data_IF_530237144980
#
_entry.id   IF_530237144980
#
_cell.length_a   1.000
_cell.length_b   1.000
_cell.length_c   1.000
_cell.angle_alpha   90.00
_cell.angle_beta   90.00
_cell.angle_gamma   90.00
#
_symmetry.space_group_name_H-M   'P 1'
#
loop_
_entity.id
_entity.type
_entity.pdbx_description
1 polymer ?
#
# COMPACT_ATOMS: atom_id res chain seq x y z
N UNK A 1 31.65 2.30 -13.70
CA UNK A 1 31.31 3.32 -12.39
C UNK A 1 30.72 4.37 -13.04
N UNK A 2 29.53 3.89 -11.93
CA UNK A 2 28.75 4.63 -11.98
C UNK A 2 28.58 6.04 -10.64
N UNK A 3 27.89 6.78 -10.83
CA UNK A 3 27.59 7.95 -10.16
C UNK A 3 27.09 7.89 -8.89
N UNK A 4 27.07 7.03 -8.34
CA UNK A 4 25.62 7.31 -6.88
C UNK A 4 26.16 6.40 -6.15
N UNK A 5 27.14 5.82 -5.74
CA UNK A 5 27.92 5.25 -5.11
C UNK A 5 29.22 4.34 -5.21
N UNK A 6 30.27 4.12 -4.92
CA UNK A 6 31.10 3.27 -5.08
C UNK A 6 30.58 2.01 -4.31
N UNK A 7 31.25 0.66 -4.84
CA UNK A 7 31.45 -1.01 -4.24
C UNK A 7 31.83 -1.57 -3.17
N UNK A 8 33.12 -0.09 -2.55
CA UNK A 8 33.69 -0.40 -1.71
C UNK A 8 32.93 0.26 -0.26
N UNK A 9 32.07 1.12 -0.78
CA UNK A 9 31.31 2.02 0.35
C UNK A 9 30.84 0.26 1.34
N UNK A 10 30.02 1.47 1.97
CA UNK A 10 29.40 0.31 3.13
C UNK A 10 28.34 0.14 2.82
N UNK A 11 27.41 -1.03 2.82
CA UNK A 11 26.26 -0.90 3.01
C UNK A 11 25.23 -0.05 3.82
N UNK A 12 25.99 0.15 4.65
CA UNK A 12 25.05 1.35 5.86
C UNK A 12 25.34 2.74 4.93
N UNK A 13 26.42 3.15 4.43
CA UNK A 13 26.50 4.39 3.95
C UNK A 13 25.81 4.66 2.41
N UNK A 14 26.00 3.50 1.86
CA UNK A 14 24.66 3.41 0.74
C UNK A 14 22.96 3.44 0.94
N UNK A 15 22.77 2.37 1.87
CA UNK A 15 21.35 2.29 2.29
C UNK A 15 20.72 4.28 2.72
N UNK A 16 21.86 4.63 3.34
CA UNK A 16 20.95 5.94 4.13
C UNK A 16 20.97 6.87 3.12
N UNK A 17 21.83 6.90 2.44
CA UNK A 17 21.86 8.02 1.34
C UNK A 17 20.83 7.65 0.39
N UNK A 18 20.37 6.25 -0.23
CA UNK A 18 19.53 5.65 -1.31
C UNK A 18 18.44 4.62 -0.17
N UNK A 19 17.36 4.66 0.65
CA UNK A 19 16.78 4.26 1.27
C UNK A 19 16.32 3.22 0.35
N UNK A 20 15.55 3.70 -0.61
CA UNK A 20 14.98 2.75 -1.43
C UNK A 20 15.99 1.11 -2.13
N UNK A 21 16.96 1.08 -1.90
CA UNK A 21 17.90 0.15 -1.70
C UNK A 21 18.16 -0.78 -1.14
N UNK A 22 17.30 -0.81 0.23
CA UNK A 22 17.14 -1.60 1.43
C UNK A 22 16.23 -2.72 1.23
N UNK A 23 15.06 -2.13 0.32
CA UNK A 23 14.56 -3.20 0.24
C UNK A 23 14.49 -4.19 -0.51
N UNK A 24 15.58 -3.97 -1.99
CA UNK A 24 16.24 -4.40 -2.99
C UNK A 24 17.33 -5.57 -1.86
N UNK A 25 18.17 -4.56 -1.29
CA UNK A 25 19.08 -5.66 -0.42
C UNK A 25 18.31 -6.82 0.35
N UNK A 26 17.67 -6.13 0.90
CA UNK A 26 16.54 -7.52 1.71
C UNK A 26 15.86 -8.93 0.84
N UNK A 27 15.33 -8.41 -0.39
CA UNK A 27 14.97 -9.34 -1.21
C UNK A 27 16.33 -10.27 -1.58
N UNK A 28 17.29 -9.95 -1.65
CA UNK A 28 18.96 -10.32 -2.06
C UNK A 28 19.12 -11.39 -1.01
N UNK A 29 18.59 -11.10 0.14
CA UNK A 29 19.02 -12.32 1.07
C UNK A 29 19.38 -11.50 2.33
N UNK A 30 19.20 -10.02 2.47
CA UNK A 30 20.18 -9.57 3.29
C UNK A 30 18.99 -8.71 4.52
N UNK A 31 18.01 -9.40 4.65
CA UNK A 31 16.24 -9.34 5.60
C UNK A 31 16.82 -8.36 6.62
N UNK A 32 17.59 -9.05 8.10
CA UNK A 32 18.29 -8.30 8.73
C UNK A 32 18.14 -6.61 8.73
N UNK A 33 19.11 -6.01 7.65
CA UNK A 33 18.98 -4.80 7.00
C UNK A 33 17.54 -4.09 7.02
N UNK A 34 16.24 -4.69 7.27
CA UNK A 34 15.58 -3.65 6.95
C UNK A 34 14.94 -3.26 8.32
N UNK A 35 15.70 -3.64 9.58
CA UNK A 35 15.71 -3.10 11.10
C UNK A 35 17.05 -1.90 10.88
N UNK A 36 16.47 -1.00 11.02
CA UNK A 36 17.48 0.17 11.56
C UNK A 36 18.68 0.07 12.43
N UNK A 37 18.27 -0.58 13.05
CA UNK A 37 19.48 -0.69 14.33
C UNK A 37 20.56 -1.87 13.91
N UNK A 38 19.46 -2.94 13.11
CA UNK A 38 20.60 -3.96 12.81
C UNK A 38 21.17 -4.01 11.38
N UNK A 39 20.71 -2.64 10.56
CA UNK A 39 21.68 -2.15 9.35
C UNK A 39 22.51 -1.36 10.14
N UNK A 40 22.25 -0.52 10.82
CA UNK A 40 23.31 0.29 12.03
C UNK A 40 25.01 -0.12 11.86
N UNK A 41 24.70 -1.79 12.32
CA UNK A 41 24.97 -2.92 13.46
C UNK A 41 26.33 -3.55 12.22
N UNK A 42 25.25 -3.66 11.52
CA UNK A 42 25.79 -5.46 10.55
C UNK A 42 26.65 -4.18 9.13
N UNK A 43 25.23 -2.89 8.94
CA UNK A 43 25.91 -2.74 7.25
C UNK A 43 27.18 -1.94 7.68
N UNK A 44 27.85 -1.26 8.19
CA UNK A 44 28.96 -0.42 8.94
C UNK A 44 30.09 -1.23 8.66
N UNK A 45 29.52 -2.33 8.76
CA UNK A 45 30.96 -3.75 9.01
C UNK A 45 31.42 -4.51 7.32
N UNK A 46 30.67 -3.93 6.71
CA UNK A 46 30.67 -4.48 5.09
C UNK A 46 30.39 -3.90 4.28
N UNK A 47 31.46 -3.73 3.11
CA UNK A 47 30.82 -2.83 1.35
C UNK A 47 29.87 -3.80 0.95
N UNK A 48 29.60 -2.95 0.13
CA UNK A 48 28.30 -3.69 -0.86
C UNK A 48 28.98 -4.51 -1.62
N UNK A 49 30.44 -4.41 -2.29
CA UNK A 49 31.12 -5.70 -2.92
C UNK A 49 31.21 -6.94 -2.11
N UNK A 50 31.45 -6.90 -0.86
CA UNK A 50 31.70 -8.12 0.41
C UNK A 50 30.02 -8.65 0.39
N UNK A 51 29.19 -7.49 0.80
CA UNK A 51 27.63 -8.09 1.25
C UNK A 51 27.68 -8.97 0.14
N UNK A 52 27.13 -8.84 -1.86
CA UNK A 52 27.29 -9.54 -2.54
C UNK A 52 27.75 -10.80 -2.90
N UNK A 53 29.10 -10.70 -2.52
CA UNK A 53 30.10 -11.71 -2.50
C UNK A 53 29.68 -13.05 -1.67
N UNK A 54 29.34 -12.45 -0.23
CA UNK A 54 28.81 -13.17 0.57
C UNK A 54 27.38 -13.78 0.35
N UNK A 55 26.88 -13.43 -0.91
CA UNK A 55 25.67 -14.60 -1.44
C UNK A 55 25.70 -15.03 -2.56
N UNK A 56 26.91 -14.83 -3.11
CA UNK A 56 27.49 -15.64 -4.16
C UNK A 56 26.84 -15.10 -5.74
N UNK A 57 25.91 -13.40 -5.53
CA UNK A 57 25.36 -12.51 -6.28
C UNK A 57 26.41 -12.06 -6.93
N UNK A 58 25.97 -11.76 -8.48
CA UNK A 58 26.62 -11.00 -9.63
C UNK A 58 26.98 -9.77 -9.44
N UNK A 59 28.59 -9.02 -8.54
CA UNK A 59 28.30 -7.48 -8.59
C UNK A 59 28.01 -6.57 -9.61
N UNK A 60 28.56 -7.49 -10.70
CA UNK A 60 28.23 -5.98 -12.12
C UNK A 60 26.53 -5.94 -11.94
N UNK A 61 25.80 -7.30 -11.70
CA UNK A 61 24.40 -7.05 -12.22
C UNK A 61 23.45 -6.32 -11.13
N UNK A 62 24.60 -6.70 -9.85
CA UNK A 62 24.19 -5.62 -8.60
C UNK A 62 23.86 -4.57 -8.65
N UNK A 63 24.92 -4.09 -9.02
CA UNK A 63 25.35 -2.45 -9.47
C UNK A 63 24.36 -2.18 -10.17
N UNK A 64 24.06 -2.59 -11.37
CA UNK A 64 23.30 -1.98 -12.38
C UNK A 64 22.08 -2.24 -11.91
N UNK A 65 21.51 -2.79 -10.94
CA UNK A 65 20.25 -2.77 -10.46
C UNK A 65 19.77 -1.88 -9.74
N UNK A 66 21.09 -1.65 -8.85
CA UNK A 66 20.99 -0.52 -7.58
C UNK A 66 21.00 0.37 -8.39
N UNK A 67 21.44 0.87 -9.64
CA UNK A 67 21.83 2.13 -9.87
C UNK A 67 20.41 2.47 -11.00
N UNK A 68 19.79 1.26 -11.07
CA UNK A 68 18.78 1.59 -12.04
C UNK A 68 17.65 1.85 -10.90
N UNK A 69 17.63 1.47 -9.78
CA UNK A 69 16.51 1.56 -8.58
C UNK A 69 16.72 3.22 -7.79
N UNK A 70 17.90 3.58 -8.12
CA UNK A 70 18.36 5.10 -7.88
C UNK A 70 18.02 6.04 -8.86
N UNK A 71 18.40 5.65 -10.03
CA UNK A 71 18.12 6.24 -11.15
C UNK A 71 16.50 6.56 -11.51
N UNK A 72 15.33 5.29 -11.41
CA UNK A 72 13.76 5.26 -11.58
C UNK A 72 13.50 6.29 -10.42
N UNK A 73 13.87 5.96 -9.17
CA UNK A 73 13.26 7.74 -8.06
C UNK A 73 13.64 8.40 -8.80
N UNK A 74 15.10 8.89 -9.09
CA UNK A 74 15.59 10.17 -9.54
C UNK A 74 14.81 10.76 -10.50
N UNK A 75 14.62 9.83 -11.52
CA UNK A 75 13.99 10.15 -12.66
C UNK A 75 12.38 10.45 -12.94
N UNK A 76 11.70 9.61 -12.06
CA UNK A 76 10.24 10.76 -11.51
C UNK A 76 10.41 11.72 -10.84
N UNK A 77 10.92 12.70 -11.55
CA UNK A 77 11.07 14.30 -11.34
C UNK A 77 10.71 14.60 -9.70
N UNK A 78 10.97 13.40 -8.65
CA UNK A 78 11.19 13.57 -7.29
C UNK A 78 12.32 14.01 -6.50
N UNK A 79 13.43 14.29 -7.51
CA UNK A 79 14.40 14.75 -6.57
C UNK A 79 15.36 16.18 -6.92
N UNK A 80 14.40 16.83 -6.17
CA UNK A 80 15.57 18.35 -5.58
C UNK A 80 14.70 18.74 -4.14
N UNK A 81 13.73 17.90 -3.33
CA UNK A 81 13.03 17.72 -2.29
C UNK A 81 13.52 17.69 -1.14
N UNK A 82 14.30 17.31 -0.64
CA UNK A 82 14.63 16.42 0.73
C UNK A 82 13.93 15.45 1.29
N UNK A 83 14.39 14.12 0.84
CA UNK A 83 14.10 13.32 1.17
C UNK A 83 14.19 13.06 3.04
N UNK A 84 14.44 14.13 3.31
CA UNK A 84 14.45 14.66 4.77
C UNK A 84 12.86 15.87 5.32
N UNK A 85 12.94 16.28 4.36
CA UNK A 85 11.18 16.93 4.87
C UNK A 85 10.53 16.06 5.93
N UNK A 86 10.29 16.66 6.49
CA UNK A 86 10.82 16.08 8.72
C UNK A 86 9.66 15.04 8.70
N UNK A 87 10.32 13.47 8.61
CA UNK A 87 9.94 12.88 9.31
C UNK A 87 10.13 12.67 10.77
N UNK A 88 10.27 14.19 11.66
CA UNK A 88 10.50 14.90 12.89
C UNK A 88 9.61 15.30 13.58
N UNK A 89 8.48 14.81 14.21
CA UNK A 89 8.09 16.08 15.76
C UNK A 89 8.57 14.72 16.31
N UNK A 90 9.48 13.75 16.01
CA UNK A 90 10.43 12.60 17.06
C UNK A 90 11.76 13.73 17.32
N UNK A 91 11.46 14.59 18.31
CA UNK A 91 12.54 14.97 19.49
C UNK A 91 12.63 13.46 20.66
N UNK A 92 13.23 12.87 20.35
CA UNK A 92 13.26 11.61 21.07
C UNK A 92 13.52 12.14 22.81
N UNK A 93 13.56 13.33 22.78
CA UNK A 93 13.91 14.16 24.10
C UNK A 93 12.83 14.72 24.01
N UNK A 94 11.65 15.13 24.14
CA UNK A 94 10.87 16.07 24.53
C UNK A 94 10.60 16.25 25.72
N UNK A 95 10.88 17.26 27.17
CA UNK A 95 10.66 16.88 28.05
C UNK A 95 9.33 16.57 28.70
N UNK A 96 8.83 15.19 29.12
CA UNK A 96 7.32 15.01 30.00
C UNK A 96 6.92 16.49 30.44
N UNK A 97 6.19 17.64 29.48
CA UNK A 97 5.08 18.64 29.43
C UNK A 97 4.14 18.33 30.44
N UNK A 98 4.01 16.95 30.93
CA UNK A 98 2.30 16.63 31.45
C UNK A 98 1.21 17.00 30.09
N UNK A 99 1.47 17.09 29.15
CA UNK A 99 0.48 17.21 27.93
C UNK A 99 -0.02 16.03 27.69
N UNK A 100 -1.38 15.87 26.97
CA UNK A 100 -2.00 14.77 26.51
C UNK A 100 -0.94 14.90 25.03
N UNK A 101 -1.04 13.93 24.49
CA UNK A 101 -0.78 13.79 23.21
C UNK A 101 -1.39 13.05 22.43
N UNK A 102 -2.56 14.15 21.08
CA UNK A 102 -3.25 13.53 19.96
C UNK A 102 -2.12 13.30 19.04
N UNK A 103 -2.49 11.45 18.69
CA UNK A 103 -1.60 11.08 17.21
C UNK A 103 -2.28 10.57 16.52
N UNK A 104 -1.79 11.37 14.93
CA UNK A 104 -2.05 11.06 13.89
C UNK A 104 -0.99 10.32 12.90
N UNK A 105 -1.44 8.86 12.52
CA UNK A 105 -0.23 8.40 12.14
C UNK A 105 -0.66 7.38 11.41
N UNK A 106 0.26 6.75 10.49
CA UNK A 106 -0.71 6.21 9.08
C UNK A 106 0.74 5.88 7.95
N UNK A 107 0.43 5.44 7.20
CA UNK A 107 0.67 5.03 5.39
C UNK A 107 0.01 6.03 4.53
N UNK A 108 0.53 6.57 3.43
CA UNK A 108 -0.09 7.48 2.33
C UNK A 108 0.61 6.59 1.35
N UNK A 109 -0.11 6.21 0.42
CA UNK A 109 0.17 5.53 -1.20
C UNK A 109 1.05 6.38 -1.84
N UNK A 110 2.34 5.98 -1.96
CA UNK A 110 3.14 6.72 -2.69
C UNK A 110 2.66 7.96 -3.71
N UNK A 111 1.77 7.69 -4.97
CA UNK A 111 1.52 8.56 -5.65
C UNK A 111 0.89 9.93 -5.08
N UNK A 112 0.04 9.87 -4.13
CA UNK A 112 0.08 10.99 -3.46
C UNK A 112 0.13 11.63 -1.86
N UNK A 113 1.40 10.69 -1.64
CA UNK A 113 1.89 11.74 -0.41
C UNK A 113 2.75 12.81 -0.50
N UNK A 114 3.18 13.16 -0.99
CA UNK A 114 3.95 14.75 -1.52
C UNK A 114 2.87 15.43 -1.26
N UNK A 115 1.77 15.58 -2.58
CA UNK A 115 0.74 16.59 -2.52
C UNK A 115 0.20 16.76 -1.22
N UNK A 116 -0.15 15.32 -0.83
CA UNK A 116 -1.52 15.36 0.65
C UNK A 116 -0.24 15.81 1.94
N UNK A 117 0.93 15.67 2.12
CA UNK A 117 1.77 15.99 3.30
C UNK A 117 1.79 17.46 3.16
N UNK A 118 2.48 18.23 1.91
CA UNK A 118 2.53 19.18 1.84
C UNK A 118 0.75 20.27 2.32
N UNK A 119 -0.08 19.85 1.83
CA UNK A 119 -1.47 20.11 1.97
C UNK A 119 -2.20 20.09 3.86
N UNK A 120 -1.29 18.81 3.93
CA UNK A 120 -1.95 18.90 6.02
C UNK A 120 -1.21 19.34 6.34
N UNK A 121 0.60 19.31 6.44
CA UNK A 121 1.05 20.26 6.90
C UNK A 121 1.06 22.14 6.90
N UNK A 122 0.52 22.28 5.57
CA UNK A 122 -0.43 23.99 5.96
C UNK A 122 -1.81 23.79 6.37
N UNK A 123 -1.99 22.64 6.65
CA UNK A 123 -3.19 22.61 7.34
C UNK A 123 -2.61 22.66 9.01
N UNK A 124 -1.88 21.92 9.35
CA UNK A 124 -1.55 21.98 10.53
C UNK A 124 -1.02 22.97 11.08
N UNK A 125 -0.08 23.85 10.29
CA UNK A 125 0.56 24.80 10.62
C UNK A 125 0.03 26.04 11.22
N UNK A 126 -1.21 26.33 10.46
CA UNK A 126 -2.67 27.16 10.64
C UNK A 126 -3.27 26.40 11.32
N UNK A 127 -3.43 25.72 11.99
CA UNK A 127 -4.29 24.77 12.76
C UNK A 127 -3.83 25.22 14.23
N UNK A 128 -2.55 24.65 14.52
CA UNK A 128 -1.41 25.04 15.63
C UNK A 128 -1.44 26.33 16.37
N UNK A 129 -1.53 27.58 15.07
CA UNK A 129 -1.58 29.04 14.95
C UNK A 129 -2.58 29.13 15.46
N UNK A 130 -4.14 28.92 15.19
CA UNK A 130 -5.04 29.70 15.11
C UNK A 130 -5.18 28.69 16.18
N UNK A 131 -4.98 27.89 17.37
CA UNK A 131 -5.96 27.26 18.44
C UNK A 131 -4.90 27.00 19.31
N UNK A 132 -3.44 27.85 19.16
CA UNK A 132 -2.94 27.81 20.45
C UNK A 132 -2.92 28.20 21.91
N UNK A 133 -4.25 28.78 22.08
CA UNK A 133 -5.01 28.66 23.42
C UNK A 133 -5.54 27.74 23.70
N UNK A 134 -6.65 27.38 23.25
CA UNK A 134 -7.26 26.33 23.09
C UNK A 134 -6.60 25.06 23.44
N UNK A 135 -5.39 24.35 22.91
CA UNK A 135 -4.18 23.50 23.03
C UNK A 135 -4.09 23.43 24.79
N UNK A 136 -3.16 24.65 24.69
CA UNK A 136 -2.91 25.33 25.98
C UNK A 136 -3.77 24.93 27.35
N UNK A 137 -5.21 25.31 26.86
CA UNK A 137 -6.23 25.86 27.98
C UNK A 137 -6.38 23.94 28.46
N UNK A 138 -6.68 23.17 27.55
CA UNK A 138 -7.37 21.62 27.46
C UNK A 138 -5.88 21.06 27.73
N UNK A 139 -4.45 21.78 27.74
CA UNK A 139 -3.50 20.48 27.55
C UNK A 139 -3.18 19.48 27.08
N UNK A 140 -3.03 19.52 26.03
CA UNK A 140 -2.68 18.95 24.57
C UNK A 140 -1.63 19.43 24.10
N UNK A 141 -1.42 18.20 23.17
CA UNK A 141 -0.45 18.33 21.76
C UNK A 141 -0.88 17.70 21.25
N UNK A 142 -0.96 18.21 19.89
CA UNK A 142 -0.91 16.75 18.25
C UNK A 142 0.62 17.26 18.17
N UNK A 143 0.80 15.58 17.44
CA UNK A 143 1.83 15.06 16.65
C UNK A 143 1.02 13.87 15.11
N UNK A 144 1.85 14.31 14.49
CA UNK A 144 1.80 13.45 13.18
C UNK A 144 2.62 12.76 12.50
N UNK A 145 2.40 11.22 11.85
CA UNK A 145 3.22 10.56 11.68
C UNK A 145 2.63 9.85 10.44
N UNK A 146 3.23 10.32 9.16
CA UNK A 146 2.29 9.58 7.76
C UNK A 146 3.52 9.41 6.88
N UNK A 147 3.71 8.35 7.18
CA UNK A 147 5.07 7.17 6.42
C UNK A 147 4.51 6.94 4.83
N UNK A 148 5.65 6.76 4.23
CA UNK A 148 5.15 5.95 2.49
C UNK A 148 4.39 4.74 3.09
N UNK A 149 3.69 4.11 2.19
CA UNK A 149 2.90 2.77 2.29
C UNK A 149 3.85 1.80 2.09
N UNK A 150 4.99 1.87 1.04
CA UNK A 150 6.20 1.19 0.77
C UNK A 150 7.31 1.01 1.41
N UNK A 151 7.05 1.80 2.93
CA UNK A 151 8.10 1.60 4.43
C UNK A 151 6.70 0.10 5.47
N UNK A 152 5.82 -0.01 4.77
CA UNK A 152 4.87 -1.43 5.66
C UNK A 152 4.37 -0.50 6.64
N UNK A 153 3.88 -1.21 7.75
CA UNK A 153 2.72 -0.72 8.76
C UNK A 153 3.47 -1.92 10.15
N UNK A 154 4.37 -2.37 10.17
CA UNK A 154 5.18 -2.75 10.93
C UNK A 154 4.99 -2.35 12.81
N UNK A 155 5.46 -0.95 12.36
CA UNK A 155 5.59 -0.14 13.73
C UNK A 155 3.86 -0.20 14.38
N UNK A 156 3.09 0.04 13.56
CA UNK A 156 1.69 -0.20 14.04
C UNK A 156 1.19 -1.09 14.21
N UNK A 157 1.46 -2.32 13.78
CA UNK A 157 1.32 -3.38 14.42
C UNK A 157 1.95 -4.11 15.62
N UNK A 158 2.77 -3.49 16.05
CA UNK A 158 3.52 -3.76 17.09
C UNK A 158 2.84 -3.19 18.28
N UNK A 159 2.31 -2.07 17.98
CA UNK A 159 1.46 -1.05 18.65
C UNK A 159 0.06 -2.04 19.20
N UNK A 160 -0.27 -2.47 18.17
CA UNK A 160 -1.44 -3.38 18.21
C UNK A 160 -1.53 -4.65 19.03
N UNK A 161 -0.40 -4.93 18.93
CA UNK A 161 -0.18 -6.57 19.68
C UNK A 161 0.17 -6.04 20.98
N UNK A 162 0.47 -4.86 21.48
CA UNK A 162 0.59 -4.78 23.03
C UNK A 162 -0.96 -4.97 23.54
N UNK A 163 -2.10 -4.98 23.11
CA UNK A 163 -3.48 -5.08 23.72
C UNK A 163 -4.12 -3.91 24.07
N UNK A 164 -2.88 -2.72 24.37
CA UNK A 164 -3.63 -1.68 24.57
C UNK A 164 -3.82 -0.46 23.93
N UNK A 165 -5.37 -0.02 24.05
CA UNK A 165 -5.53 1.21 23.18
C UNK A 165 -4.67 2.52 23.58
N UNK A 166 -4.08 2.53 24.51
CA UNK A 166 -3.25 3.90 24.86
C UNK A 166 -1.87 3.99 24.11
N UNK A 167 -1.74 3.01 23.48
CA UNK A 167 -0.77 2.76 22.34
C UNK A 167 -0.75 2.98 21.36
N UNK A 168 -2.08 2.34 20.65
CA UNK A 168 -2.57 3.20 19.09
C UNK A 168 -2.51 4.98 19.28
N UNK A 169 -2.30 5.27 17.99
CA UNK A 169 -3.06 6.22 17.57
C UNK A 169 -4.40 6.71 17.40
N UNK A 170 -4.68 8.12 17.73
CA UNK A 170 -5.83 8.72 18.17
C UNK A 170 -6.86 8.64 16.40
N UNK A 171 -6.16 9.19 15.36
CA UNK A 171 -6.15 8.39 13.95
C UNK A 171 -5.10 7.98 13.51
N UNK A 172 -5.69 6.90 12.51
CA UNK A 172 -4.47 6.03 12.02
C UNK A 172 -5.28 5.65 10.69
N UNK A 173 -4.40 6.31 9.58
CA UNK A 173 -4.55 6.23 8.23
C UNK A 173 -3.85 4.95 8.06
N UNK A 174 -4.78 3.79 6.82
CA UNK A 174 -3.73 2.71 6.36
C UNK A 174 -4.38 2.33 5.39
N UNK A 175 -3.47 1.47 4.42
CA UNK A 175 -4.28 0.23 3.40
C UNK A 175 -4.14 -0.85 3.73
N UNK A 176 -5.27 -1.82 3.09
CA UNK A 176 -5.14 -2.99 3.72
C UNK A 176 -6.20 -3.78 4.64
N UNK A 177 -6.41 -5.25 4.63
CA UNK A 177 -7.28 -5.74 5.67
C UNK A 177 -6.44 -6.52 6.41
N UNK A 178 -5.12 -6.61 6.31
CA UNK A 178 -4.63 -7.48 7.61
C UNK A 178 -4.41 -6.61 9.07
N UNK A 179 -3.81 -5.32 9.18
CA UNK A 179 -4.18 -4.52 10.34
C UNK A 179 -5.50 -4.37 11.01
N UNK A 180 -6.25 -4.30 9.85
CA UNK A 180 -7.73 -3.61 10.39
C UNK A 180 -8.85 -4.60 10.73
N UNK A 181 -8.69 -6.00 10.17
CA UNK A 181 -9.63 -6.75 10.45
C UNK A 181 -9.42 -8.27 11.19
N UNK A 182 -8.01 -7.79 11.31
CA UNK A 182 -7.30 -9.51 12.06
C UNK A 182 -7.21 -8.75 13.57
N UNK A 183 -8.26 -10.22 14.23
CA UNK A 183 -9.06 -9.89 15.58
C UNK A 183 -7.57 -10.08 16.54
N UNK A 184 -6.56 -10.86 16.23
CA UNK A 184 -4.98 -10.26 17.06
C UNK A 184 -4.38 -8.96 17.11
N UNK A 185 -5.17 -8.15 15.57
CA UNK A 185 -4.46 -6.80 16.20
C UNK A 185 -5.80 -5.76 15.98
N UNK A 186 -6.12 -4.76 15.74
CA UNK A 186 -6.98 -3.93 15.73
C UNK A 186 -8.49 -4.34 15.38
N UNK A 187 -8.76 -5.83 14.83
CA UNK A 187 -10.21 -6.36 15.60
C UNK A 187 -11.25 -6.27 16.72
N UNK A 188 -10.15 -6.80 17.72
CA UNK A 188 -10.49 -6.90 18.75
C UNK A 188 -10.82 -5.10 19.37
N UNK A 189 -9.85 -4.02 19.29
CA UNK A 189 -10.19 -2.74 19.93
C UNK A 189 -11.67 -2.31 18.86
N UNK A 190 -11.91 -2.87 17.92
CA UNK A 190 -12.92 -2.55 16.88
C UNK A 190 -14.15 -3.14 17.80
N UNK A 191 -14.28 -4.29 17.77
CA UNK A 191 -15.25 -5.43 18.27
C UNK A 191 -15.71 -4.76 19.61
N UNK A 192 -14.51 -4.12 20.53
CA UNK A 192 -14.75 -3.15 21.89
C UNK A 192 -15.60 -1.89 21.59
N UNK A 193 -15.59 -1.41 20.48
CA UNK A 193 -16.15 0.19 19.63
C UNK A 193 -15.23 1.35 20.47
N UNK A 194 -14.21 0.77 20.63
CA UNK A 194 -12.81 1.79 21.02
C UNK A 194 -12.83 2.73 19.88
N UNK A 195 -13.65 2.65 18.37
CA UNK A 195 -13.20 3.56 17.33
C UNK A 195 -14.50 3.51 16.43
N UNK A 196 -14.78 5.07 15.96
CA UNK A 196 -15.62 5.38 15.76
C UNK A 196 -15.59 6.16 14.38
N UNK A 197 -15.41 5.56 13.37
CA UNK A 197 -15.79 7.05 11.82
C UNK A 197 -16.52 6.63 10.80
N UNK A 198 -17.42 7.52 10.73
CA UNK A 198 -19.16 7.42 10.30
C UNK A 198 -18.50 8.49 9.00
N UNK A 199 -19.27 8.07 7.52
CA UNK A 199 -19.51 8.51 6.39
C UNK A 199 -21.07 8.35 6.31
N UNK A 200 -21.82 9.30 6.79
CA UNK A 200 -23.16 9.38 5.86
C UNK A 200 -23.19 9.46 4.60
N UNK A 201 -22.06 10.35 3.91
CA UNK A 201 -22.31 10.58 2.27
C UNK A 201 -21.22 9.97 1.64
N UNK A 202 -21.20 8.98 0.77
CA UNK A 202 -20.10 8.87 0.19
C UNK A 202 -20.37 8.96 -1.52
N UNK A 203 -19.06 9.37 -2.27
CA UNK A 203 -19.00 9.59 -4.21
C UNK A 203 -20.02 8.49 -4.64
N UNK A 204 -20.75 9.47 -5.63
CA UNK A 204 -22.07 8.25 -6.38
C UNK A 204 -21.07 6.95 -6.86
N UNK A 205 -20.18 6.99 -7.37
CA UNK A 205 -19.06 5.85 -7.73
C UNK A 205 -19.16 4.69 -7.04
N UNK A 206 -19.43 4.87 -5.31
CA UNK A 206 -18.49 4.06 -4.27
C UNK A 206 -20.45 3.62 -3.32
N UNK A 207 -21.42 4.55 -3.94
CA UNK A 207 -23.35 4.15 -3.75
C UNK A 207 -23.90 4.09 -4.54
N UNK A 208 -24.73 2.85 -4.74
CA UNK A 208 -25.21 2.89 -6.53
C UNK A 208 -25.70 1.48 -5.72
N UNK A 209 -26.42 1.04 -6.67
CA UNK A 209 -26.95 -0.37 -6.69
C UNK A 209 -26.35 -1.83 -6.62
N UNK A 210 -24.88 -1.68 -6.88
CA UNK A 210 -24.14 -2.91 -6.83
C UNK A 210 -23.22 -2.60 -5.78
N UNK A 211 -22.66 -1.14 -5.39
CA UNK A 211 -21.51 -1.23 -4.43
C UNK A 211 -22.00 0.14 -3.34
N UNK A 212 -21.72 -0.59 -2.07
CA UNK A 212 -21.71 0.93 -0.95
C UNK A 212 -20.81 0.92 -0.39
N UNK A 213 -19.68 1.48 -0.18
CA UNK A 213 -18.31 1.90 0.60
C UNK A 213 -18.46 2.39 2.07
N UNK A 214 -20.09 2.52 2.66
CA UNK A 214 -20.21 3.23 3.45
C UNK A 214 -20.26 1.89 4.76
N UNK A 215 -19.91 1.86 5.76
CA UNK A 215 -19.50 1.16 6.66
C UNK A 215 -21.28 1.18 7.70
N UNK A 216 -22.31 0.33 8.00
CA UNK A 216 -23.04 0.54 8.87
C UNK A 216 -22.90 0.26 9.84
N UNK A 217 -21.74 -0.35 10.49
CA UNK A 217 -21.42 -0.26 11.67
C UNK A 217 -20.43 1.19 12.35
N UNK A 218 -20.40 2.15 11.32
CA UNK A 218 -19.27 3.18 11.85
C UNK A 218 -18.34 3.27 12.20
N UNK A 219 -17.37 1.93 12.17
CA UNK A 219 -16.18 1.96 12.87
C UNK A 219 -15.38 2.34 11.65
N UNK A 220 -14.92 2.10 10.31
CA UNK A 220 -14.54 2.59 9.59
C UNK A 220 -14.72 3.48 8.17
N UNK A 221 -14.00 4.61 8.09
CA UNK A 221 -13.95 5.59 6.94
C UNK A 221 -12.96 5.06 5.61
N UNK A 222 -13.45 4.57 4.40
CA UNK A 222 -13.21 4.11 3.34
C UNK A 222 -13.18 5.71 2.76
N UNK A 223 -11.55 6.41 2.60
CA UNK A 223 -11.04 7.85 2.27
C UNK A 223 -10.98 8.26 0.55
N UNK A 224 -10.95 6.94 0.06
CA UNK A 224 -10.19 6.64 -1.13
C UNK A 224 -10.34 5.02 -1.65
N UNK A 225 -9.88 4.72 -3.17
CA UNK A 225 -9.48 3.48 -3.32
C UNK A 225 -8.37 3.49 -4.56
N UNK A 226 -7.85 2.31 -3.89
CA UNK A 226 -6.53 1.66 -5.29
C UNK A 226 -7.74 0.93 -5.95
N UNK A 227 -8.04 0.82 -7.44
CA UNK A 227 -8.80 0.36 -8.53
C UNK A 227 -7.48 -0.98 -8.49
N UNK A 228 -7.69 -2.44 -8.45
CA UNK A 228 -6.86 -3.47 -9.53
C UNK A 228 -7.72 -3.48 -10.66
N UNK A 229 -6.82 -3.76 -11.35
CA UNK A 229 -7.13 -4.13 -13.00
C UNK A 229 -6.17 -5.05 -13.45
N UNK A 230 -6.98 -4.98 -14.65
CA UNK A 230 -5.62 -5.99 -15.73
C UNK A 230 -4.89 -5.40 -16.32
N UNK A 231 -3.58 -5.12 -17.20
CA UNK A 231 -3.00 -5.10 -18.11
C UNK A 231 -2.34 -6.39 -18.77
N UNK A 232 -2.95 -6.08 -20.28
CA UNK A 232 -2.51 -7.47 -20.55
C UNK A 232 -1.57 -7.51 -21.96
N UNK A 233 -0.71 -8.08 -22.21
CA UNK A 233 0.27 -8.33 -23.24
C UNK A 233 0.01 -8.95 -24.52
N UNK A 234 -0.79 -8.22 -24.98
CA UNK A 234 -1.43 -8.76 -26.70
C UNK A 234 -0.12 -9.51 -27.39
N UNK A 235 0.65 -9.60 -27.18
CA UNK A 235 1.70 -10.11 -27.89
C UNK A 235 1.97 -11.45 -27.60
N UNK A 236 1.57 -11.99 -26.59
CA UNK A 236 1.68 -13.13 -25.60
C UNK A 236 0.43 -14.01 -25.06
N UNK A 237 -0.71 -13.46 -25.97
CA UNK A 237 -2.06 -14.00 -25.88
C UNK A 237 -1.83 -15.43 -26.89
N UNK A 238 -1.00 -15.52 -27.99
CA UNK A 238 -1.21 -16.89 -28.28
C UNK A 238 -2.32 -17.27 -29.04
N UNK A 239 -3.51 -16.92 -29.38
CA UNK A 239 -4.45 -16.80 -29.59
C UNK A 239 -5.78 -17.32 -28.98
N UNK A 240 -5.03 -16.53 -27.19
CA UNK A 240 -6.07 -16.57 -26.62
C UNK A 240 -7.07 -15.15 -27.10
N UNK A 241 -8.33 -15.17 -26.04
CA UNK A 241 -9.27 -13.93 -26.01
C UNK A 241 -8.55 -12.93 -24.86
N UNK A 242 -8.38 -11.45 -25.06
CA UNK A 242 -8.30 -10.72 -24.02
C UNK A 242 -9.00 -11.27 -22.79
N UNK A 243 -8.70 -11.40 -21.42
CA UNK A 243 -9.75 -11.79 -20.22
C UNK A 243 -10.37 -10.62 -20.01
N UNK A 244 -11.60 -10.23 -20.01
CA UNK A 244 -12.61 -9.58 -19.98
C UNK A 244 -12.98 -9.03 -18.37
N UNK A 245 -12.77 -10.33 -17.65
CA UNK A 245 -13.81 -10.70 -15.96
C UNK A 245 -12.45 -11.01 -15.24
N UNK A 246 -12.96 -11.50 -13.97
CA UNK A 246 -11.87 -12.12 -13.00
C UNK A 246 -11.91 -13.78 -12.85
N UNK A 247 -13.11 -13.89 -13.64
CA UNK A 247 -13.35 -15.51 -13.85
C UNK A 247 -12.52 -15.90 -15.13
N UNK A 248 -12.33 -14.98 -16.23
CA UNK A 248 -11.42 -15.20 -17.66
C UNK A 248 -10.12 -15.83 -16.95
N UNK A 249 -9.13 -14.99 -16.01
CA UNK A 249 -8.18 -15.65 -15.57
C UNK A 249 -7.86 -16.42 -14.60
N UNK A 250 -9.05 -16.92 -14.49
CA UNK A 250 -9.09 -19.11 -13.54
C UNK A 250 -8.70 -19.69 -14.32
N UNK A 251 -9.40 -19.64 -15.73
CA UNK A 251 -9.52 -20.38 -16.56
C UNK A 251 -8.28 -21.30 -16.96
N UNK A 252 -8.18 -22.47 -17.36
CA UNK A 252 -6.88 -23.42 -17.88
C UNK A 252 -6.37 -22.55 -18.77
N UNK A 253 -6.32 -22.34 -20.19
CA UNK A 253 -5.65 -21.01 -20.96
C UNK A 253 -4.97 -19.95 -19.82
N UNK A 254 -5.38 -19.76 -19.12
CA UNK A 254 -5.06 -18.61 -18.52
C UNK A 254 -3.36 -19.54 -16.65
N UNK A 255 -3.39 -20.52 -17.21
CA UNK A 255 -2.42 -20.97 -15.96
C UNK A 255 -0.72 -20.41 -16.50
N UNK A 256 -0.32 -20.44 -15.24
CA UNK A 256 1.02 -20.20 -15.38
C UNK A 256 1.17 -18.77 -16.31
N UNK A 257 0.46 -18.23 -16.28
CA UNK A 257 0.41 -16.41 -17.57
C UNK A 257 -0.28 -15.34 -16.64
N UNK A 258 -0.17 -14.95 -15.38
CA UNK A 258 -0.52 -14.42 -14.74
C UNK A 258 0.13 -13.49 -13.71
N UNK A 259 0.54 -12.54 -13.99
CA UNK A 259 1.07 -12.09 -12.82
C UNK A 259 0.51 -11.50 -11.46
N UNK A 260 1.11 -11.51 -10.59
CA UNK A 260 0.00 -11.34 -9.04
C UNK A 260 1.11 -10.03 -8.33
N UNK A 261 0.74 -8.88 -7.73
CA UNK A 261 1.29 -8.40 -6.96
C UNK A 261 1.72 -8.67 -5.91
N UNK A 262 2.28 -9.80 -5.87
CA UNK A 262 2.54 -10.16 -3.84
C UNK A 262 3.49 -9.07 -3.09
N UNK A 263 4.30 -8.34 -3.81
CA UNK A 263 5.06 -7.41 -2.84
C UNK A 263 4.10 -6.31 -2.42
N UNK A 264 2.91 -6.32 -3.02
CA UNK A 264 1.98 -4.84 -2.57
C UNK A 264 0.84 -5.95 -1.63
N UNK A 265 1.17 -6.46 -0.63
CA UNK A 265 0.06 -6.92 0.47
C UNK A 265 -1.20 -6.57 0.31
N UNK A 266 -1.03 -4.66 0.34
CA UNK A 266 -3.03 -4.32 0.62
C UNK A 266 -3.73 -4.49 -0.46
N UNK A 267 -3.16 -4.85 -1.96
CA UNK A 267 -3.49 -5.25 -3.21
C UNK A 267 -3.77 -6.96 -3.35
N UNK A 268 -2.90 -7.19 -3.05
CA UNK A 268 -2.91 -8.87 -3.14
C UNK A 268 -4.01 -9.51 -2.26
N UNK A 269 -4.48 -8.90 -1.11
CA UNK A 269 -4.99 -9.17 0.43
C UNK A 269 -6.40 -8.48 -0.42
N UNK A 270 -6.49 -7.36 -1.07
CA UNK A 270 -7.75 -7.25 -1.71
C UNK A 270 -8.27 -8.06 -2.85
N UNK A 271 -7.28 -8.29 -3.74
CA UNK A 271 -7.61 -9.20 -5.12
C UNK A 271 -8.22 -10.85 -4.09
N UNK A 272 -7.46 -11.59 -3.56
CA UNK A 272 -7.56 -12.92 -3.13
C UNK A 272 -8.53 -12.80 -2.27
N UNK A 273 -9.48 -12.16 -1.63
CA UNK A 273 -10.44 -12.49 -0.56
C UNK A 273 -11.57 -11.84 -1.51
N UNK A 274 -11.63 -10.93 -2.39
CA UNK A 274 -12.61 -10.78 -3.54
C UNK A 274 -12.72 -12.08 -4.76
N UNK A 275 -11.65 -12.87 -4.85
CA UNK A 275 -11.56 -14.17 -5.79
C UNK A 275 -12.35 -15.00 -4.73
N UNK A 276 -11.73 -15.03 -3.60
CA UNK A 276 -12.19 -16.36 -2.21
C UNK A 276 -13.94 -16.03 -2.30
N UNK A 277 -14.03 -14.88 -2.00
CA UNK A 277 -16.00 -14.38 -2.04
C UNK A 277 -16.86 -14.84 -3.10
N UNK A 278 -16.13 -14.54 -3.95
CA UNK A 278 -16.53 -14.91 -5.54
C UNK A 278 -16.61 -16.34 -5.73
N UNK A 279 -15.95 -17.29 -5.73
CA UNK A 279 -15.59 -18.35 -5.97
C UNK A 279 -14.74 -19.55 -5.11
N UNK A 280 -15.27 -19.14 -3.91
CA UNK A 280 -14.29 -19.88 -2.68
C UNK A 280 -13.17 -20.37 -3.10
N UNK A 281 -12.49 -21.51 -2.51
CA UNK A 281 -11.63 -22.04 -2.53
C UNK A 281 -10.82 -22.72 -3.83
N UNK A 282 -11.92 -22.69 -4.67
CA UNK A 282 -11.62 -23.21 -5.90
C UNK A 282 -11.13 -22.54 -6.64
N UNK A 283 -11.41 -20.66 -6.93
CA UNK A 283 -11.27 -19.66 -7.13
C UNK A 283 -9.98 -19.57 -6.58
N UNK A 284 -9.27 -19.50 -5.11
CA UNK A 284 -8.04 -19.27 -4.79
C UNK A 284 -7.04 -20.55 -5.86
N UNK A 285 -7.63 -21.85 -6.12
CA UNK A 285 -6.33 -22.87 -6.05
C UNK A 285 -6.22 -22.28 -7.89
N UNK A 286 -7.29 -21.99 -8.91
CA UNK A 286 -7.14 -21.50 -9.77
C UNK A 286 -6.19 -20.43 -10.12
N UNK A 287 -6.64 -19.29 -9.17
CA UNK A 287 -5.87 -18.07 -9.35
C UNK A 287 -4.26 -18.34 -9.06
N UNK A 288 -4.19 -19.70 -8.38
CA UNK A 288 -2.72 -20.35 -7.73
C UNK A 288 -1.66 -21.04 -9.12
N UNK A 289 -2.85 -21.43 -9.60
CA UNK A 289 -2.23 -22.16 -10.87
C UNK A 289 -2.16 -20.83 -12.22
N UNK A 290 -2.91 -19.80 -11.88
CA UNK A 290 -3.13 -18.92 -13.33
C UNK A 290 -1.51 -18.33 -12.69
N UNK A 291 -0.82 -18.35 -11.50
CA UNK A 291 0.24 -17.59 -11.13
C UNK A 291 1.80 -18.16 -11.73
N UNK A 292 2.47 -17.20 -12.45
CA UNK A 292 3.35 -17.34 -12.90
C UNK A 292 4.43 -16.87 -12.78
N UNK A 293 4.83 -15.35 -11.96
CA UNK A 293 5.52 -14.76 -11.71
C UNK A 293 5.16 -13.89 -10.02
N UNK A 294 6.14 -13.61 -9.14
CA UNK A 294 5.75 -12.15 -8.48
C UNK A 294 6.44 -11.17 -8.83
N UNK A 295 5.67 -10.07 -9.64
CA UNK A 295 6.27 -9.03 -10.09
C UNK A 295 5.64 -7.39 -9.08
N UNK A 296 6.45 -6.69 -8.80
CA UNK A 296 6.23 -5.53 -8.44
C UNK A 296 5.29 -4.78 -9.66
N UNK A 297 4.04 -3.81 -9.71
CA UNK A 297 3.68 -3.21 -10.56
C UNK A 297 4.12 -1.99 -11.55
N UNK A 298 5.22 -1.85 -10.76
CA UNK A 298 6.27 -0.79 -11.62
C UNK A 298 7.25 -1.73 -12.56
N UNK A 299 7.46 -2.63 -12.77
CA UNK A 299 8.36 -3.42 -13.13
C UNK A 299 7.20 -4.01 -14.62
N UNK A 300 5.64 -4.02 -14.27
CA UNK A 300 4.80 -4.89 -15.11
C UNK A 300 4.68 -3.67 -16.44
N UNK A 301 5.08 -2.76 -15.95
CA UNK A 301 4.40 -1.36 -17.21
C UNK A 301 5.55 -0.96 -18.26
N UNK A 302 6.92 -1.50 -17.88
CA UNK A 302 7.93 -1.05 -18.70
C UNK A 302 8.17 -2.10 -20.30
N UNK A 303 6.88 -2.24 -20.74
CA UNK A 303 6.85 -3.04 -21.66
C UNK A 303 8.16 -3.06 -23.12
N UNK A 304 9.13 -4.78 -22.67
CA UNK A 304 9.59 -4.78 -23.48
C UNK A 304 11.51 -4.27 -22.98
N UNK A 305 12.07 -4.92 -22.60
CA UNK A 305 13.88 -5.12 -22.95
C UNK A 305 14.30 -5.78 -22.34
N UNK A 306 13.88 -6.71 -21.08
CA UNK A 306 14.93 -7.58 -20.63
C UNK A 306 14.53 -8.96 -20.70
N UNK A 307 14.96 -9.53 -21.65
CA UNK A 307 14.88 -10.96 -22.20
C UNK A 307 15.39 -12.00 -21.18
N UNK A 308 15.29 -11.41 -19.60
CA UNK A 308 15.83 -12.25 -18.59
C UNK A 308 15.01 -13.08 -18.04
N UNK A 309 13.60 -12.68 -18.17
CA UNK A 309 12.32 -13.44 -17.71
C UNK A 309 11.45 -13.57 -18.45
N UNK A 310 10.74 -14.48 -18.13
CA UNK A 310 9.11 -14.50 -18.82
C UNK A 310 8.18 -13.63 -18.91
N UNK A 311 7.75 -12.53 -19.49
CA UNK A 311 6.70 -11.64 -19.34
C UNK A 311 5.79 -12.43 -19.14
N UNK A 312 4.84 -12.09 -18.30
CA UNK A 312 3.46 -12.47 -17.72
C UNK A 312 2.38 -11.85 -18.97
N UNK A 313 1.47 -12.81 -19.41
CA UNK A 313 0.42 -12.51 -20.52
C UNK A 313 -0.76 -11.43 -19.65
N UNK A 314 -1.12 -11.77 -18.36
CA UNK A 314 -1.64 -10.67 -18.10
C UNK A 314 -1.12 -10.50 -16.78
N UNK A 315 -0.89 -8.91 -16.07
CA UNK A 315 -0.70 -8.35 -15.01
C UNK A 315 -1.27 -8.00 -14.05
N UNK A 316 -2.24 -8.33 -13.05
CA UNK A 316 -3.01 -7.73 -12.07
C UNK A 316 -2.10 -6.43 -11.51
N UNK A 317 -2.69 -4.96 -12.05
CA UNK A 317 -1.89 -3.96 -10.89
C UNK A 317 -2.83 -3.02 -10.59
N UNK A 318 -2.33 -1.94 -9.69
CA UNK A 318 -3.30 -0.63 -9.55
C UNK A 318 -3.09 0.29 -10.97
N UNK A 319 -4.45 0.79 -11.14
CA UNK A 319 -4.80 1.31 -12.13
C UNK A 319 -4.05 2.77 -12.77
N UNK A 320 -3.71 3.23 -11.48
CA UNK A 320 -2.83 4.24 -11.64
C UNK A 320 -1.06 3.86 -12.86
N UNK A 321 -0.35 2.71 -12.40
CA UNK A 321 0.54 2.17 -13.14
C UNK A 321 0.14 2.21 -14.98
N UNK A 322 -1.25 2.16 -15.22
CA UNK A 322 -1.93 2.03 -16.60
C UNK A 322 -1.94 3.25 -17.20
N UNK A 323 -1.37 4.33 -16.24
CA UNK A 323 -1.18 5.85 -16.88
C UNK A 323 0.57 6.00 -17.44
N UNK A 324 1.10 5.14 -17.40
CA UNK A 324 2.03 4.92 -17.47
C UNK A 324 2.81 4.37 -18.96
N UNK A 325 1.94 3.14 -19.22
CA UNK A 325 1.51 2.70 -20.14
C UNK A 325 2.02 3.53 -21.62
N UNK A 326 3.05 3.12 -22.22
CA UNK A 326 3.24 3.77 -23.90
C UNK A 326 2.18 2.93 -24.71
N UNK A 327 1.53 3.76 -25.31
CA UNK A 327 0.05 3.98 -26.89
C UNK A 327 1.07 2.60 -27.74
N UNK A 328 2.99 2.51 -27.82
CA UNK A 328 3.21 2.06 -28.79
C UNK A 328 3.68 0.58 -28.01
N UNK A 329 3.42 0.28 -27.18
CA UNK A 329 3.35 -1.18 -26.32
C UNK A 329 2.64 -2.14 -26.95
N UNK A 330 2.57 -3.79 -26.65
CA UNK A 330 1.38 -4.43 -26.86
C UNK A 330 0.70 -4.36 -26.07
N UNK A 331 1.03 -3.71 -24.50
CA UNK A 331 0.33 -3.82 -23.50
C UNK A 331 -1.21 -3.06 -23.51
N UNK A 332 -2.56 -3.73 -23.20
CA UNK A 332 -3.25 -2.73 -22.93
C UNK A 332 -4.08 -2.99 -21.57
N UNK A 333 -4.93 -2.15 -20.93
CA UNK A 333 -5.38 -1.96 -19.98
C UNK A 333 -6.92 -1.90 -20.00
N UNK A 334 -6.95 -3.02 -19.35
CA UNK A 334 -8.81 -4.26 -19.14
C UNK A 334 -8.67 -3.29 -17.97
N UNK A 335 -9.98 -2.82 -17.77
CA UNK A 335 -10.84 -2.31 -16.19
C UNK A 335 -12.01 -3.68 -16.98
N UNK A 336 -11.98 -4.69 -15.93
CA UNK A 336 -12.99 -5.76 -15.73
C UNK A 336 -14.43 -5.31 -15.83
N UNK A 337 -15.24 -6.26 -16.45
CA UNK A 337 -16.57 -5.92 -16.38
C UNK A 337 -16.92 -5.88 -15.48
N UNK A 338 -16.91 -7.01 -14.65
CA UNK A 338 -17.53 -7.53 -13.32
C UNK A 338 -16.63 -6.24 -11.93
N UNK A 339 -16.08 -5.76 -12.65
CA UNK A 339 -15.52 -4.63 -11.58
C UNK A 339 -14.01 -4.72 -11.66
N UNK A 340 -13.20 -3.37 -10.97
CA UNK A 340 -11.91 -3.19 -10.90
C UNK A 340 -12.18 -3.45 -9.32
N UNK A 341 -11.47 -4.44 -8.72
CA UNK A 341 -11.26 -4.71 -7.44
C UNK A 341 -10.84 -3.76 -6.48
N UNK A 342 -11.21 -3.25 -5.34
CA UNK A 342 -11.33 -2.42 -4.15
C UNK A 342 -10.33 -2.36 -3.64
N UNK A 343 -9.07 -2.01 -3.49
CA UNK A 343 -8.35 -1.75 -2.20
C UNK A 343 -8.05 -0.71 -1.93
N UNK A 344 -9.15 -0.85 -0.54
CA UNK A 344 -9.85 0.53 0.36
C UNK A 344 -8.38 0.82 1.22
N UNK A 345 -8.58 2.87 1.31
CA UNK A 345 -7.32 3.31 1.70
C UNK A 345 -8.11 3.94 3.21
N UNK A 346 -8.31 2.89 4.60
CA UNK A 346 -8.80 3.27 5.49
C UNK A 346 -8.72 4.46 6.62
N UNK A 347 -9.81 4.77 7.19
CA UNK A 347 -9.06 5.69 8.28
C UNK A 347 -9.88 5.33 9.28
N UNK A 348 -9.74 5.48 10.73
CA UNK A 348 -10.45 5.40 12.00
C UNK A 348 -9.68 6.33 12.79
N UNK A 349 -10.69 6.35 13.75
CA UNK A 349 -10.41 7.69 14.84
C UNK A 349 -11.05 7.21 16.03
N UNK A 350 -9.91 7.20 17.06
CA UNK A 350 -10.50 6.63 18.60
C UNK A 350 -11.53 8.15 18.97
N UNK A 351 -12.37 6.80 19.85
CA UNK A 351 -13.52 7.55 19.83
C UNK A 351 -13.54 8.10 21.24
N UNK A 352 -12.99 7.94 21.77
CA UNK A 352 -12.76 9.31 23.31
C UNK A 352 -11.52 10.28 22.85
N UNK A 353 -11.22 10.50 21.59
CA UNK A 353 -10.45 11.55 21.10
C UNK A 353 -11.03 12.36 19.70
N UNK A 354 -12.73 11.90 19.56
CA UNK A 354 -13.05 11.75 18.70
C UNK A 354 -13.20 13.57 18.45
N UNK A 355 -13.66 14.34 19.49
CA UNK A 355 -13.40 15.74 19.38
C UNK A 355 -12.60 16.67 19.38
N UNK A 356 -11.07 15.94 20.47
CA UNK A 356 -10.46 16.57 19.55
C UNK A 356 -9.81 16.42 18.35
N UNK A 357 -9.84 15.47 17.62
CA UNK A 357 -9.43 14.69 16.05
C UNK A 357 -10.40 15.32 15.19
N UNK A 358 -11.27 15.92 15.59
CA UNK A 358 -12.38 16.34 14.61
C UNK A 358 -11.91 17.26 13.12
N UNK A 359 -11.24 18.35 13.38
CA UNK A 359 -11.09 18.90 12.61
C UNK A 359 -9.32 18.39 11.43
N UNK A 360 -9.07 17.63 12.04
CA UNK A 360 -8.38 16.71 11.26
C UNK A 360 -8.34 15.58 10.86
N UNK A 361 -10.05 15.25 11.13
CA UNK A 361 -10.72 14.35 10.37
C UNK A 361 -11.49 14.81 9.08
N UNK A 362 -11.80 15.65 9.45
CA UNK A 362 -12.63 16.78 8.32
C UNK A 362 -11.79 17.18 7.66
N UNK A 363 -10.29 17.42 7.67
CA UNK A 363 -9.53 17.30 6.18
C UNK A 363 -9.19 16.54 5.52
N UNK A 364 -8.85 15.22 5.87
CA UNK A 364 -8.85 14.05 5.53
C UNK A 364 -9.87 13.80 4.56
N UNK A 365 -11.21 13.78 5.03
CA UNK A 365 -12.74 13.78 4.23
C UNK A 365 -12.86 15.14 3.52
N UNK A 366 -11.91 15.67 3.49
CA UNK A 366 -12.37 17.54 2.77
C UNK A 366 -12.53 17.17 0.88
N UNK A 367 -13.18 17.75 0.42
CA UNK A 367 -13.21 17.65 -1.30
C UNK A 367 -11.13 18.02 -1.88
N UNK A 368 -10.87 19.04 -0.91
CA UNK A 368 -9.54 19.17 -1.50
C UNK A 368 -8.41 18.06 -1.26
N UNK A 369 -8.72 17.23 -0.12
CA UNK A 369 -7.94 15.69 -0.23
C UNK A 369 -8.63 14.65 -1.49
N UNK A 370 -9.68 14.63 -1.26
CA UNK A 370 -10.21 14.10 -2.35
C UNK A 370 -10.15 14.11 -4.03
N UNK A 371 -9.49 15.79 -4.20
CA UNK A 371 -9.34 16.08 -4.90
C UNK A 371 -7.71 15.58 -5.39
N UNK A 372 -6.86 16.01 -4.67
CA UNK A 372 -5.26 15.15 -4.54
C UNK A 372 -5.23 13.60 -4.66
N UNK A 373 -6.42 13.05 -4.02
CA UNK A 373 -6.60 11.16 -4.22
C UNK A 373 -7.04 10.94 -6.19
N UNK A 374 -7.75 11.75 -6.64
CA UNK A 374 -8.43 11.49 -7.87
C UNK A 374 -7.79 12.08 -8.75
N UNK A 375 -6.92 13.06 -9.03
CA UNK A 375 -6.19 13.80 -9.76
C UNK A 375 -4.90 13.23 -9.81
N UNK A 376 -4.13 13.46 -8.40
CA UNK A 376 -2.93 13.33 -8.89
C UNK A 376 -2.57 11.69 -8.32
N UNK A 377 -3.39 11.04 -7.73
CA UNK A 377 -3.17 9.44 -7.58
C UNK A 377 -3.90 8.63 -8.22
N UNK A 378 -4.62 9.44 -9.34
CA UNK A 378 -5.65 7.92 -10.29
C UNK A 378 -6.47 6.95 -9.40
N UNK A 379 -6.46 7.52 -7.76
CA UNK A 379 -7.10 6.87 -7.01
C UNK A 379 -8.23 7.48 -6.54
N UNK A 380 -9.73 6.49 -6.33
CA UNK A 380 -11.00 7.34 -7.00
C UNK A 380 -11.30 7.47 -5.40
N UNK A 381 -11.73 8.71 -5.26
CA UNK A 381 -11.97 9.81 -4.12
C UNK A 381 -13.59 8.96 -3.41
N UNK A 382 -13.81 8.37 -2.48
CA UNK A 382 -15.01 8.98 -1.99
C UNK A 382 -15.73 9.86 -1.03
N UNK A 383 -15.07 11.18 -1.28
CA UNK A 383 -15.65 12.39 -0.90
C UNK A 383 -16.95 12.46 -2.15
N UNK A 384 -18.03 13.20 -1.96
CA UNK A 384 -18.76 13.46 -2.39
C UNK A 384 -19.22 14.90 -3.45
N UNK A 385 -17.96 15.05 -3.32
CA UNK A 385 -18.25 16.65 -4.19
C UNK A 385 -17.12 16.02 -5.18
N UNK A 386 -16.62 15.52 -5.11
CA UNK A 386 -15.25 15.13 -6.37
C UNK A 386 -15.60 14.81 -7.16
N UNK A 387 -14.88 14.37 -8.58
CA UNK A 387 -15.07 13.85 -9.57
C UNK A 387 -14.03 12.80 -9.65
N UNK A 388 -14.23 12.01 -10.04
CA UNK A 388 -13.49 10.83 -10.07
C UNK A 388 -12.84 10.68 -11.75
N UNK A 389 -13.70 11.19 -12.86
CA UNK A 389 -13.10 11.20 -14.20
C UNK A 389 -12.95 9.78 -14.64
N UNK A 390 -13.95 9.07 -14.23
CA UNK A 390 -14.43 7.65 -14.66
C UNK A 390 -15.82 8.24 -15.39
N UNK A 391 -15.54 7.00 -16.71
CA UNK A 391 -16.64 7.03 -17.31
C UNK A 391 -17.58 6.18 -16.78
N UNK A 392 -18.55 5.89 -17.17
CA UNK A 392 -20.13 5.00 -16.92
C UNK A 392 -20.18 3.60 -16.47
N UNK A 393 -18.95 3.29 -17.70
CA UNK A 393 -18.89 1.42 -17.71
C UNK A 393 -17.83 0.98 -16.61
N UNK A 394 -17.24 2.07 -16.06
CA UNK A 394 -16.11 1.88 -15.21
C UNK A 394 -16.52 1.15 -13.77
N UNK A 395 -16.89 0.17 -13.61
CA UNK A 395 -17.51 -0.32 -12.44
C UNK A 395 -16.42 -0.99 -11.27
N UNK A 396 -16.88 -1.20 -9.99
CA UNK A 396 -15.89 -1.62 -9.42
C UNK A 396 -16.61 -3.27 -8.36
N UNK A 397 -15.86 -3.31 -7.68
CA UNK A 397 -15.76 -5.35 -7.30
C UNK A 397 -15.47 -4.65 -5.63
N UNK A 398 -16.35 -5.06 -4.92
CA UNK A 398 -16.08 -4.67 -3.15
C UNK A 398 -16.19 -5.79 -2.28
N UNK A 399 -15.31 -6.86 -1.49
CA UNK A 399 -15.57 -7.42 -1.41
C UNK A 399 -16.98 -7.55 -0.29
N UNK A 400 -17.68 -6.78 0.57
CA UNK A 400 -18.91 -6.41 0.69
C UNK A 400 -18.67 -6.60 2.77
N UNK A 401 -19.35 -5.35 3.26
CA UNK A 401 -18.76 -5.24 4.93
C UNK A 401 -19.93 -6.85 5.44
N UNK A 402 -20.73 -7.30 4.85
CA UNK A 402 -21.43 -8.53 5.21
C UNK A 402 -20.40 -9.47 5.35
N UNK A 403 -19.76 -9.47 4.71
CA UNK A 403 -18.49 -10.57 4.45
C UNK A 403 -17.39 -10.61 5.35
N UNK A 404 -16.86 -9.54 5.28
CA UNK A 404 -15.93 -8.73 6.34
C UNK A 404 -16.55 -9.15 8.16
N UNK A 405 -17.79 -8.51 8.40
CA UNK A 405 -17.76 -8.43 9.74
C UNK A 405 -18.58 -10.15 9.78
N UNK A 406 -18.55 -11.07 8.56
CA UNK A 406 -19.15 -12.98 9.11
C UNK A 406 -17.99 -13.67 9.14
N UNK A 407 -16.44 -13.02 8.93
CA UNK A 407 -15.38 -14.05 8.69
C UNK A 407 -14.48 -13.11 9.55
N UNK A 408 -13.63 -14.15 10.14
CA UNK A 408 -12.22 -13.68 10.95
C UNK A 408 -11.01 -13.94 9.61
N UNK A 409 -11.16 -12.12 9.52
CA UNK A 409 -10.20 -11.54 8.11
C UNK A 409 -8.64 -12.27 8.09
N UNK A 410 -8.07 -12.10 9.02
CA UNK A 410 -6.88 -12.42 9.69
C UNK A 410 -6.61 -13.84 9.44
N UNK A 411 -7.47 -14.35 10.05
CA UNK A 411 -7.25 -15.97 9.62
C UNK A 411 -7.97 -16.51 8.60
N UNK A 412 -8.44 -16.00 8.20
CA UNK A 412 -8.85 -16.26 6.18
C UNK A 412 -7.82 -15.98 5.69
N UNK A 413 -7.26 -14.88 5.48
CA UNK A 413 -5.96 -14.84 4.56
C UNK A 413 -4.68 -15.75 4.77
N UNK A 414 -4.62 -16.12 6.43
CA UNK A 414 -3.23 -16.20 6.29
C UNK A 414 -3.94 -18.24 5.16
N UNK A 415 -5.36 -18.38 5.84
CA UNK A 415 -5.67 -19.65 5.02
C UNK A 415 -5.54 -19.73 3.32
N UNK A 416 -6.35 -18.43 2.68
CA UNK A 416 -6.18 -18.16 1.54
C UNK A 416 -4.74 -18.19 1.12
N UNK A 417 -3.87 -17.65 1.74
CA UNK A 417 -2.53 -17.35 1.58
C UNK A 417 -1.99 -19.06 1.51
N UNK A 418 -2.02 -19.76 2.31
CA UNK A 418 -1.09 -20.29 2.12
C UNK A 418 -1.88 -21.58 1.19
N UNK A 419 -2.88 -21.92 0.63
CA UNK A 419 -3.70 -22.46 -0.29
C UNK A 419 -3.31 -22.10 -1.77
N UNK A 420 -2.98 -20.98 -1.67
CA UNK A 420 -2.67 -19.75 -3.24
C UNK A 420 -1.45 -20.23 -3.24
N UNK A 421 -0.41 -20.40 -2.14
CA UNK A 421 1.16 -20.60 -2.20
C UNK A 421 1.55 -22.33 -2.54
N UNK A 422 0.69 -23.20 -1.98
CA UNK A 422 0.65 -24.44 -2.86
C UNK A 422 -0.13 -24.52 -4.06
N UNK A 423 -0.74 -24.25 -4.57
CA UNK A 423 -1.48 -24.10 -6.25
C UNK A 423 -0.35 -23.55 -7.19
N UNK A 424 0.03 -22.73 -6.63
CA UNK A 424 1.25 -21.68 -7.38
C UNK A 424 2.65 -22.62 -7.56
N UNK A 425 2.38 -23.66 -6.39
CA UNK A 425 3.91 -24.73 -6.72
C UNK A 425 4.73 -23.93 -5.52
N UNK A 426 4.63 -23.23 -4.92
CA UNK A 426 5.78 -22.31 -4.19
C UNK A 426 6.02 -23.60 -2.39
N UNK A 427 5.87 -24.57 -2.76
CA UNK A 427 5.99 -25.22 -1.61
C UNK A 427 7.40 -25.09 -0.66
N UNK A 428 6.73 -24.39 0.61
CA UNK A 428 7.60 -24.02 1.89
C UNK A 428 8.90 -24.80 2.15
N UNK A 429 9.72 -25.23 0.93
CA UNK A 429 11.34 -25.75 0.82
C UNK A 429 12.40 -24.95 1.36
N UNK A 430 12.44 -23.84 1.53
CA UNK A 430 13.50 -23.15 2.44
C UNK A 430 13.33 -22.75 3.61
N UNK A 431 13.60 -23.35 4.62
CA UNK A 431 13.56 -22.66 5.83
C UNK A 431 15.59 -22.46 6.03
#
# INVERSE_FOLDING_TARGET
>A
MNNYFNMNETVFDVTERYPETIRYLAGKGFTPLTNPVMRKLMGKKITLEKAFLSKKLDIDLCERELVEIIEQNASSGLAHIDLSLKVKSDNPLEPDDGKKTVRIEGVLPCPIRIPLLESFEAFYADYIETHQEALEKQNYKIRYDLRSANLGIDWIIDLARTGKKENLPDVLLSAGFELFFDKKLMGSFIENKEFHCALDTVNKDFCNDYIDLRDEKKNYAIIGVVPAIMIVNTALLDGRKIPETWEDILSPEFEHSVAIPFGDLDLFNSVVLNIYARFGDEGIKKLGKACSAYMHPAQMVKGGKSAATAQPVVSISPYFFSKMIDERTPLKTVWPKDGAIVAPIFMLVKKDTEALTKDFVSFFLSEKTGTVFAQSGFFPSTNPSVDNRLSADKKFSWVGWDFIYQNDIGALLEKIKADFETAAGSSSESR
#
